data_IF_935991885751
#
_entry.id   IF_935991885751
#
_cell.length_a   1.000
_cell.length_b   1.000
_cell.length_c   1.000
_cell.angle_alpha   90.00
_cell.angle_beta   90.00
_cell.angle_gamma   90.00
#
_symmetry.space_group_name_H-M   'P 1'
#
loop_
_entity.id
_entity.type
_entity.pdbx_description
1 polymer ?
#
# COMPACT_ATOMS: atom_id res chain seq x y z
N UNK A 1 -10.91 -48.52 -14.99
CA UNK A 1 -11.49 -47.39 -14.49
C UNK A 1 -9.80 -46.57 -14.71
N UNK A 2 -9.64 -46.54 -16.19
CA UNK A 2 -8.82 -45.00 -16.96
C UNK A 2 -9.50 -43.96 -17.27
N UNK A 3 -10.61 -44.46 -17.68
CA UNK A 3 -11.58 -43.13 -18.24
C UNK A 3 -12.22 -41.90 -17.63
N UNK A 4 -12.19 -42.14 -16.21
CA UNK A 4 -12.69 -41.31 -15.80
C UNK A 4 -11.89 -40.46 -14.98
N UNK A 5 -10.33 -40.44 -14.98
CA UNK A 5 -9.19 -39.61 -15.02
C UNK A 5 -9.03 -38.94 -15.58
N UNK A 6 -9.40 -39.18 -17.41
CA UNK A 6 -9.60 -38.06 -17.47
C UNK A 6 -10.25 -37.19 -18.14
N UNK A 7 -11.64 -37.43 -17.75
CA UNK A 7 -12.83 -36.95 -17.49
C UNK A 7 -13.06 -35.93 -16.64
N UNK A 8 -12.02 -36.16 -15.65
CA UNK A 8 -12.05 -35.19 -14.21
C UNK A 8 -10.79 -33.89 -14.66
N UNK A 9 -9.77 -34.52 -15.21
CA UNK A 9 -9.08 -33.40 -15.96
C UNK A 9 -9.35 -32.65 -17.09
N UNK A 10 -10.29 -32.93 -17.97
CA UNK A 10 -10.66 -31.67 -19.12
C UNK A 10 -12.08 -31.09 -18.11
N UNK A 11 -12.53 -31.31 -17.35
CA UNK A 11 -13.66 -30.32 -16.13
C UNK A 11 -13.25 -29.59 -15.63
N UNK A 12 -11.59 -29.67 -14.91
CA UNK A 12 -10.46 -28.84 -14.28
C UNK A 12 -10.40 -28.03 -15.15
N UNK A 13 -9.83 -28.38 -16.06
CA UNK A 13 -9.60 -27.34 -17.20
C UNK A 13 -10.25 -26.35 -17.65
N UNK A 14 -11.34 -26.96 -17.81
CA UNK A 14 -12.51 -25.39 -18.34
C UNK A 14 -12.88 -24.74 -17.16
N UNK A 15 -12.81 -25.00 -15.84
CA UNK A 15 -13.34 -24.18 -14.59
C UNK A 15 -11.80 -23.19 -14.81
N UNK A 16 -10.63 -23.34 -15.02
CA UNK A 16 -9.96 -22.29 -14.72
C UNK A 16 -9.58 -21.57 -16.21
N UNK A 17 -10.21 -22.03 -17.32
CA UNK A 17 -10.47 -20.78 -18.27
C UNK A 17 -11.51 -19.97 -18.33
N UNK A 18 -12.76 -20.25 -17.41
CA UNK A 18 -13.92 -19.48 -16.91
C UNK A 18 -13.75 -18.52 -16.58
N UNK A 19 -12.70 -18.59 -15.28
CA UNK A 19 -12.49 -17.75 -14.58
C UNK A 19 -11.35 -16.60 -14.49
N UNK A 20 -10.40 -16.98 -15.86
CA UNK A 20 -9.42 -16.17 -16.40
C UNK A 20 -9.76 -15.12 -17.82
N UNK A 21 -11.69 -15.42 -18.24
CA UNK A 21 -11.92 -14.49 -18.95
C UNK A 21 -12.85 -13.62 -18.43
N UNK A 22 -13.36 -14.32 -16.75
CA UNK A 22 -14.48 -13.36 -16.21
C UNK A 22 -13.26 -12.61 -15.15
N UNK A 23 -12.02 -12.60 -15.35
CA UNK A 23 -11.24 -11.74 -14.92
C UNK A 23 -10.45 -10.63 -15.51
N UNK A 24 -10.77 -11.02 -16.65
CA UNK A 24 -10.46 -10.08 -18.39
C UNK A 24 -11.44 -9.07 -17.96
N UNK A 25 -12.62 -9.85 -18.38
CA UNK A 25 -14.07 -8.83 -18.46
C UNK A 25 -14.59 -8.11 -17.46
N UNK A 26 -13.88 -8.25 -16.09
CA UNK A 26 -14.04 -7.66 -15.14
C UNK A 26 -12.80 -6.27 -15.07
N UNK A 27 -11.39 -6.69 -15.37
CA UNK A 27 -10.87 -5.78 -15.69
C UNK A 27 -11.16 -4.62 -16.73
N UNK A 28 -11.55 -5.39 -18.13
CA UNK A 28 -11.92 -3.92 -18.80
C UNK A 28 -12.79 -3.40 -18.35
N UNK A 29 -13.89 -3.81 -17.78
CA UNK A 29 -14.89 -2.48 -17.87
C UNK A 29 -14.67 -2.05 -16.32
N UNK A 30 -13.59 -2.55 -15.09
CA UNK A 30 -13.14 -1.34 -14.12
C UNK A 30 -11.95 -0.49 -15.25
N UNK A 31 -11.30 -0.44 -16.04
CA UNK A 31 -10.41 0.81 -16.97
C UNK A 31 -11.31 1.50 -17.44
N UNK A 32 -12.65 0.51 -17.80
CA UNK A 32 -13.68 1.60 -19.29
C UNK A 32 -14.69 2.28 -18.23
N UNK A 33 -14.31 2.06 -17.10
CA UNK A 33 -15.05 3.18 -15.88
C UNK A 33 -16.34 2.84 -16.30
N UNK A 34 -16.63 0.98 -16.48
CA UNK A 34 -17.78 0.85 -15.94
C UNK A 34 -18.11 -0.32 -14.48
N UNK A 35 -18.23 0.79 -13.41
CA UNK A 35 -18.01 0.21 -12.19
C UNK A 35 -19.18 -0.58 -11.55
N UNK A 36 -19.99 -0.71 -12.39
CA UNK A 36 -21.24 -1.67 -11.77
C UNK A 36 -20.94 -3.11 -12.78
N UNK A 37 -20.67 -3.17 -13.50
CA UNK A 37 -20.51 -3.95 -14.30
C UNK A 37 -19.02 -4.94 -14.04
N UNK A 38 -17.96 -4.11 -13.69
CA UNK A 38 -17.09 -4.67 -13.08
C UNK A 38 -17.19 -5.08 -11.33
N UNK A 39 -18.13 -4.14 -10.62
CA UNK A 39 -18.22 -4.78 -9.36
C UNK A 39 -19.09 -6.10 -8.92
N UNK A 40 -19.99 -6.51 -10.33
CA UNK A 40 -20.93 -7.69 -10.12
C UNK A 40 -19.89 -8.34 -10.48
N UNK A 41 -19.13 -8.84 -11.23
CA UNK A 41 -17.95 -9.92 -12.10
C UNK A 41 -16.61 -9.93 -10.74
N UNK A 42 -15.98 -9.05 -10.32
CA UNK A 42 -15.23 -9.46 -9.25
C UNK A 42 -16.14 -9.70 -7.88
N UNK A 43 -17.04 -9.52 -7.82
CA UNK A 43 -17.90 -9.79 -6.82
C UNK A 43 -18.05 -11.38 -6.95
N UNK A 44 -18.34 -12.12 -8.18
CA UNK A 44 -18.56 -12.78 -8.46
C UNK A 44 -17.19 -13.59 -7.99
N UNK A 45 -16.49 -13.48 -8.49
CA UNK A 45 -15.06 -13.80 -8.46
C UNK A 45 -14.40 -14.08 -7.41
N UNK A 46 -14.86 -13.09 -6.14
CA UNK A 46 -14.10 -12.99 -4.91
C UNK A 46 -14.99 -14.45 -4.55
N UNK A 47 -16.85 -14.53 -4.58
CA UNK A 47 -17.23 -15.61 -3.90
C UNK A 47 -16.97 -16.86 -4.12
N UNK A 48 -16.43 -16.90 -5.50
CA UNK A 48 -15.42 -18.31 -5.79
C UNK A 48 -14.39 -18.18 -5.29
N UNK A 49 -13.54 -17.39 -5.09
CA UNK A 49 -12.46 -17.24 -4.52
C UNK A 49 -12.40 -16.35 -2.89
N UNK A 50 -12.84 -16.49 -1.90
CA UNK A 50 -12.76 -16.16 -0.88
C UNK A 50 -11.32 -15.51 -0.61
N UNK A 51 -10.39 -16.22 -0.90
CA UNK A 51 -9.08 -16.10 -0.09
C UNK A 51 -8.29 -14.91 -1.04
N UNK A 52 -9.04 -14.54 -2.33
CA UNK A 52 -8.20 -13.77 -3.08
C UNK A 52 -8.43 -12.46 -2.48
N UNK A 53 -7.74 -11.25 -1.82
CA UNK A 53 -8.04 -10.08 -1.43
C UNK A 53 -8.25 -9.18 -2.40
N UNK A 54 -7.56 -9.24 -3.74
CA UNK A 54 -7.42 -8.84 -4.96
C UNK A 54 -8.64 -8.32 -5.61
N UNK A 55 -9.74 -9.37 -5.51
CA UNK A 55 -10.93 -9.40 -6.08
C UNK A 55 -11.72 -8.82 -5.29
N UNK A 56 -12.06 -9.03 -4.12
CA UNK A 56 -12.32 -8.12 -2.92
C UNK A 56 -11.91 -6.37 -3.22
N UNK A 57 -10.71 -6.43 -2.83
CA UNK A 57 -10.04 -4.75 -2.75
C UNK A 57 -10.64 -4.07 -4.67
N UNK A 58 -10.59 -5.10 -5.90
CA UNK A 58 -11.53 -4.31 -6.88
C UNK A 58 -13.22 -4.18 -6.65
N UNK A 59 -13.74 -5.09 -6.04
CA UNK A 59 -15.16 -4.67 -5.81
C UNK A 59 -15.39 -3.53 -5.18
N UNK A 60 -14.41 -3.41 -3.99
CA UNK A 60 -14.80 -2.20 -2.84
C UNK A 60 -14.49 -1.03 -3.82
N UNK A 61 -13.31 -1.02 -4.28
CA UNK A 61 -12.94 0.49 -5.53
C UNK A 61 -14.10 0.51 -6.28
N UNK A 62 -14.44 -0.58 -6.98
CA UNK A 62 -15.90 0.07 -7.41
C UNK A 62 -17.25 0.25 -6.93
N UNK A 63 -17.78 -0.08 -5.22
CA UNK A 63 -18.31 0.66 -4.80
C UNK A 63 -17.98 2.07 -4.26
N UNK A 64 -16.83 2.13 -4.30
CA UNK A 64 -16.21 3.84 -3.92
C UNK A 64 -16.83 4.56 -5.09
N UNK A 65 -16.11 4.34 -6.07
CA UNK A 65 -16.91 4.75 -7.11
C UNK A 65 -18.10 4.97 -7.19
N UNK A 66 -19.18 4.36 -7.03
CA UNK A 66 -20.01 4.17 -6.99
C UNK A 66 -21.21 5.25 -6.60
N UNK A 67 -19.88 5.86 -5.35
CA UNK A 67 -20.61 6.36 -4.36
C UNK A 67 -21.51 5.33 -3.31
N UNK A 68 -21.83 4.15 -3.43
CA UNK A 68 -22.21 2.70 -2.82
C UNK A 68 -21.56 2.42 -1.16
N UNK A 69 -21.42 4.21 -0.46
CA UNK A 69 -20.12 3.50 0.97
C UNK A 69 -20.72 3.03 1.62
N UNK A 70 -22.16 2.49 1.95
CA UNK A 70 -22.80 1.83 3.20
C UNK A 70 -22.58 0.69 2.69
N UNK A 71 -22.71 0.11 1.45
CA UNK A 71 -22.40 -0.90 1.02
C UNK A 71 -20.94 -2.00 1.33
N UNK A 72 -19.76 -0.76 0.66
CA UNK A 72 -18.86 -0.88 1.01
C UNK A 72 -18.36 -1.09 2.20
N UNK A 73 -18.84 -0.01 3.49
CA UNK A 73 -18.72 -0.44 4.92
C UNK A 73 -19.09 -1.71 5.57
N UNK A 74 -20.22 -2.13 5.04
CA UNK A 74 -20.94 -3.24 5.53
C UNK A 74 -20.09 -4.23 4.90
N UNK A 75 -19.76 -4.42 4.07
CA UNK A 75 -19.03 -5.89 3.12
C UNK A 75 -17.29 -5.87 4.11
N UNK A 76 -16.96 -4.62 4.38
CA UNK A 76 -15.69 -4.09 4.58
C UNK A 76 -15.47 -4.73 6.76
N UNK A 77 -16.94 -4.52 6.82
CA UNK A 77 -16.78 -4.84 8.56
C UNK A 77 -16.72 -5.76 8.44
N UNK A 78 -17.53 -7.04 7.25
CA UNK A 78 -17.88 -8.51 7.80
C UNK A 78 -16.40 -8.86 7.29
N UNK A 79 -15.93 -8.14 6.28
CA UNK A 79 -14.02 -8.82 5.80
C UNK A 79 -13.45 -8.85 7.44
N UNK A 80 -13.61 -7.59 8.03
CA UNK A 80 -12.47 -8.00 9.43
C UNK A 80 -12.93 -8.34 10.71
N UNK A 81 -13.96 -9.02 10.56
CA UNK A 81 -14.47 -10.21 11.62
C UNK A 81 -13.87 -11.79 11.00
N UNK A 82 -12.70 -11.29 10.45
CA UNK A 82 -11.86 -12.65 9.67
C UNK A 82 -10.80 -12.80 10.41
N UNK A 83 -10.42 -13.18 11.44
CA UNK A 83 -8.69 -13.33 12.00
C UNK A 83 -7.86 -12.94 11.04
N UNK A 84 -7.77 -13.46 9.84
CA UNK A 84 -6.53 -13.53 9.03
C UNK A 84 -6.36 -12.73 7.92
N UNK A 85 -7.19 -11.84 7.84
CA UNK A 85 -7.23 -10.53 7.18
C UNK A 85 -6.42 -9.81 7.05
N UNK A 86 -5.90 -9.06 5.97
CA UNK A 86 -5.13 -7.96 6.15
C UNK A 86 -5.17 -6.53 6.42
N UNK A 87 -4.14 -5.82 7.86
CA UNK A 87 -4.53 -4.87 8.20
C UNK A 87 -4.80 -3.52 7.30
N UNK A 88 -4.42 -3.98 5.84
CA UNK A 88 -4.76 -2.54 5.30
C UNK A 88 -6.01 -2.26 5.13
N UNK A 89 -7.36 -3.23 5.29
CA UNK A 89 -8.90 -3.37 4.67
C UNK A 89 -9.33 -2.33 6.17
N UNK A 90 -8.76 -1.83 7.49
CA UNK A 90 -8.71 -0.79 8.52
C UNK A 90 -8.42 0.26 7.78
N UNK A 91 -7.49 1.01 7.21
CA UNK A 91 -7.39 1.63 5.84
C UNK A 91 -8.56 2.18 5.35
N UNK A 92 -8.71 1.28 4.28
CA UNK A 92 -9.92 1.01 3.55
C UNK A 92 -11.15 1.44 4.17
N UNK A 93 -11.44 1.01 5.26
CA UNK A 93 -12.90 1.59 5.58
C UNK A 93 -12.43 2.56 6.54
N UNK A 94 -11.67 3.19 7.40
CA UNK A 94 -11.27 4.96 7.34
C UNK A 94 -11.17 5.35 6.10
N UNK A 95 -10.54 5.42 5.05
CA UNK A 95 -11.24 6.24 4.21
C UNK A 95 -12.86 6.32 3.45
N UNK A 96 -13.43 5.06 3.57
CA UNK A 96 -15.03 5.27 3.35
C UNK A 96 -15.91 6.13 4.45
N UNK A 97 -15.28 5.86 5.48
CA UNK A 97 -15.70 7.05 6.71
C UNK A 97 -14.88 8.39 6.51
N UNK A 98 -13.88 8.78 5.92
CA UNK A 98 -13.97 10.16 5.41
C UNK A 98 -14.75 10.42 4.58
N UNK A 99 -15.30 9.50 3.31
CA UNK A 99 -15.87 9.88 2.26
C UNK A 99 -17.30 10.32 2.68
N UNK A 100 -17.61 9.61 4.29
CA UNK A 100 -18.80 9.57 4.96
C UNK A 100 -19.32 10.74 5.15
N UNK A 101 -17.71 11.40 5.61
CA UNK A 101 -17.94 12.93 6.15
C UNK A 101 -17.66 12.34 8.04
N UNK A 102 -17.51 11.00 8.77
CA UNK A 102 -17.33 10.43 9.80
C UNK A 102 -15.66 10.41 10.35
N UNK A 103 -15.32 11.94 10.30
CA UNK A 103 -13.71 11.65 10.72
C UNK A 103 -13.22 10.76 11.87
N UNK A 104 -13.96 10.97 12.91
CA UNK A 104 -13.52 10.47 14.27
C UNK A 104 -13.37 8.63 14.20
N UNK A 105 -14.69 8.49 13.13
CA UNK A 105 -14.29 6.93 12.80
C UNK A 105 -13.24 6.68 12.47
N UNK A 106 -12.97 7.28 10.91
CA UNK A 106 -11.58 7.16 10.28
C UNK A 106 -10.71 7.45 10.95
N UNK A 107 -10.73 8.17 11.52
CA UNK A 107 -9.22 7.69 13.12
C UNK A 107 -9.17 6.44 13.13
N UNK A 108 -10.12 6.42 14.18
CA UNK A 108 -10.20 5.10 14.66
C UNK A 108 -9.46 3.70 13.97
N UNK A 109 -9.55 3.97 12.85
CA UNK A 109 -9.74 2.60 11.90
C UNK A 109 -7.96 2.70 11.35
N UNK A 110 -7.70 4.04 11.59
CA UNK A 110 -6.57 4.25 11.10
C UNK A 110 -5.27 4.18 12.45
N UNK A 111 -5.60 4.19 13.37
CA UNK A 111 -5.22 3.85 14.83
C UNK A 111 -5.35 2.33 15.11
N UNK A 112 -6.40 1.63 14.47
CA UNK A 112 -6.53 0.10 14.67
C UNK A 112 -5.16 -0.49 13.68
N UNK A 113 -5.37 0.27 12.61
CA UNK A 113 -4.26 -0.54 11.09
C UNK A 113 -3.06 -0.38 12.09
N UNK A 114 -2.43 0.40 12.59
CA UNK A 114 -1.14 0.45 13.38
C UNK A 114 -1.07 -0.07 14.22
N UNK A 115 -1.88 -0.10 15.07
CA UNK A 115 -1.88 -1.48 16.48
C UNK A 115 -2.37 -2.73 16.51
N UNK A 116 -2.02 -2.83 15.25
CA UNK A 116 -2.26 -4.75 14.61
C UNK A 116 -1.85 -4.67 13.61
N UNK A 117 -0.84 -3.79 13.38
CA UNK A 117 0.71 -4.25 12.27
C UNK A 117 0.99 -4.85 12.72
N UNK A 118 1.80 -6.22 11.73
CA UNK A 118 2.82 -6.93 11.93
C UNK A 118 4.09 -6.58 12.43
N UNK A 119 4.51 -7.69 13.15
CA UNK A 119 6.23 -7.13 12.94
C UNK A 119 7.32 -8.08 11.78
N UNK A 120 6.67 -7.80 10.35
CA UNK A 120 7.17 -7.99 9.42
C UNK A 120 7.14 -7.05 8.52
N UNK A 121 8.71 -6.96 8.06
CA UNK A 121 9.03 -5.56 6.89
C UNK A 121 7.95 -5.23 5.68
N UNK A 122 7.52 -6.43 4.78
CA UNK A 122 6.50 -6.47 3.64
C UNK A 122 5.23 -5.84 4.23
N UNK A 123 5.22 -6.01 5.28
CA UNK A 123 3.54 -6.16 6.10
C UNK A 123 3.46 -4.59 6.11
N UNK A 124 4.33 -4.08 6.47
CA UNK A 124 4.86 -2.47 7.06
C UNK A 124 4.94 -1.49 6.09
N UNK A 125 5.98 -2.06 4.58
CA UNK A 125 5.76 -1.49 3.72
C UNK A 125 3.67 -1.08 2.88
N UNK A 126 3.27 -2.22 2.87
CA UNK A 126 2.15 -2.59 1.97
C UNK A 126 1.05 -1.47 2.86
N UNK A 127 1.54 -1.41 4.24
CA UNK A 127 0.11 -0.78 4.92
C UNK A 127 0.59 0.85 4.90
N UNK A 128 1.73 1.64 4.55
CA UNK A 128 2.10 2.39 4.33
C UNK A 128 1.63 3.10 3.17
N UNK A 129 1.97 2.19 2.08
CA UNK A 129 1.76 2.29 0.58
C UNK A 129 0.17 2.36 0.68
N UNK A 130 -0.81 2.03 1.54
CA UNK A 130 -2.22 1.87 1.20
C UNK A 130 -2.63 3.53 1.97
N UNK A 131 -1.68 3.97 2.79
CA UNK A 131 -2.29 5.16 3.16
C UNK A 131 -1.47 6.43 2.09
N UNK A 132 -0.71 5.66 1.44
CA UNK A 132 -0.02 6.71 -0.10
C UNK A 132 -1.13 7.40 -0.50
N UNK A 133 -1.82 5.75 -1.59
CA UNK A 133 -2.77 5.90 -2.24
C UNK A 133 -4.16 6.56 -1.88
N UNK A 134 -4.62 6.49 -0.61
CA UNK A 134 -5.28 7.76 -0.22
C UNK A 134 -4.86 9.16 -0.02
N UNK A 135 -3.84 9.59 -0.25
CA UNK A 135 -2.78 10.90 0.24
C UNK A 135 -2.77 10.84 2.02
N UNK A 136 -2.95 9.86 2.15
CA UNK A 136 -2.73 10.29 3.76
C UNK A 136 -0.60 9.61 4.46
N UNK A 137 -0.47 10.86 3.85
CA UNK A 137 0.96 11.11 4.09
C UNK A 137 1.75 10.73 5.55
N UNK A 138 0.73 11.55 6.33
CA UNK A 138 1.16 11.70 7.63
C UNK A 138 1.49 10.28 8.47
N UNK A 139 0.18 9.51 8.22
CA UNK A 139 -0.51 8.18 9.02
C UNK A 139 1.33 6.89 8.11
N UNK A 140 1.54 7.55 6.81
CA UNK A 140 1.82 6.16 6.04
C UNK A 140 3.86 7.09 6.86
N UNK A 141 3.79 8.27 7.46
CA UNK A 141 4.97 8.45 7.82
C UNK A 141 5.05 7.55 9.68
N UNK A 142 3.67 7.31 10.02
CA UNK A 142 3.78 7.09 11.72
C UNK A 142 3.56 5.72 11.40
N UNK A 143 3.34 4.87 10.14
CA UNK A 143 3.94 3.47 9.98
C UNK A 143 4.60 3.40 9.36
N UNK A 144 5.71 3.69 9.11
CA UNK A 144 7.43 3.46 9.04
C UNK A 144 8.07 3.47 10.24
N UNK A 145 7.62 4.65 10.83
CA UNK A 145 8.41 4.65 12.60
C UNK A 145 7.66 3.78 12.95
N UNK A 146 6.50 3.54 13.31
CA UNK A 146 5.72 2.04 14.35
C UNK A 146 6.38 0.50 13.24
N UNK A 147 6.66 0.57 12.40
CA UNK A 147 7.36 -0.72 11.77
C UNK A 147 8.82 -0.39 12.36
N UNK A 148 9.86 0.57 12.14
CA UNK A 148 11.00 0.50 12.26
C UNK A 148 11.27 0.39 14.33
N UNK A 149 10.44 0.73 15.18
CA UNK A 149 10.37 0.24 16.33
C UNK A 149 10.29 -1.26 16.63
N UNK A 150 9.16 -1.86 16.01
CA UNK A 150 9.00 -3.32 15.99
C UNK A 150 9.73 -3.96 15.57
N UNK A 151 10.57 -3.29 14.21
CA UNK A 151 11.57 -4.25 13.66
C UNK A 151 13.28 -3.75 14.35
N UNK A 152 13.15 -2.59 15.52
CA UNK A 152 14.11 -2.66 16.17
C UNK A 152 15.60 -1.98 15.09
N UNK A 153 15.33 -1.27 14.18
CA UNK A 153 15.97 -0.79 13.04
C UNK A 153 15.38 0.22 12.67
N UNK A 154 15.83 1.34 12.94
CA UNK A 154 15.84 3.16 12.91
C UNK A 154 15.82 2.94 11.02
N UNK A 155 16.80 2.64 10.52
CA UNK A 155 16.94 2.84 8.87
C UNK A 155 16.03 2.06 8.01
N UNK A 156 16.09 0.91 8.30
CA UNK A 156 15.01 -0.18 7.58
C UNK A 156 14.06 0.90 6.61
N UNK A 157 13.26 1.79 6.83
CA UNK A 157 12.61 2.13 5.61
C UNK A 157 13.30 3.32 5.24
N UNK A 158 14.49 3.95 5.59
CA UNK A 158 14.71 5.48 5.24
C UNK A 158 14.59 5.74 3.83
N UNK A 159 14.82 4.77 2.66
CA UNK A 159 14.78 4.88 1.41
C UNK A 159 13.17 5.55 1.38
N UNK A 160 11.96 4.42 2.08
CA UNK A 160 10.69 5.16 1.58
C UNK A 160 10.25 6.18 2.15
N UNK A 161 10.58 6.69 3.05
CA UNK A 161 10.86 8.00 4.31
C UNK A 161 11.21 9.05 3.19
N UNK A 162 12.20 8.77 3.00
CA UNK A 162 12.61 9.72 1.43
C UNK A 162 11.81 9.87 0.35
N UNK A 163 11.12 9.14 0.31
CA UNK A 163 10.68 9.37 -1.35
C UNK A 163 9.22 9.82 -0.42
N UNK A 164 8.35 9.15 0.52
CA UNK A 164 7.41 10.08 1.24
C UNK A 164 7.70 11.64 1.40
N UNK A 165 8.95 12.14 2.02
CA UNK A 165 9.03 13.59 2.24
C UNK A 165 8.98 14.41 0.83
N UNK A 166 9.76 13.23 -0.14
CA UNK A 166 9.39 14.33 -1.59
C UNK A 166 8.59 14.58 -2.27
N UNK A 167 7.26 13.42 -1.83
CA UNK A 167 5.97 14.02 -2.23
C UNK A 167 5.28 14.89 -1.44
N UNK A 168 5.56 15.26 -0.11
CA UNK A 168 5.33 16.01 0.76
C UNK A 168 6.11 17.61 0.40
N UNK A 169 6.80 17.25 -0.38
CA UNK A 169 7.44 18.71 -0.40
C UNK A 169 9.07 19.24 0.71
N UNK A 170 9.19 18.16 1.23
CA UNK A 170 9.61 18.28 2.52
C UNK A 170 11.47 18.24 2.33
N UNK A 171 12.19 19.22 1.14
CA UNK A 171 13.43 19.04 0.73
C UNK A 171 14.35 18.58 2.00
N UNK A 172 14.39 19.47 2.90
CA UNK A 172 15.49 18.84 3.83
C UNK A 172 15.62 17.31 4.60
N UNK A 173 13.55 16.70 4.99
CA UNK A 173 13.60 15.86 5.70
C UNK A 173 14.11 14.63 4.49
N UNK A 174 13.95 14.84 3.36
CA UNK A 174 13.79 14.09 2.27
C UNK A 174 15.37 14.01 1.53
N UNK A 175 16.32 14.99 1.70
CA UNK A 175 17.97 14.47 1.85
C UNK A 175 18.13 13.73 3.21
N UNK A 176 18.10 14.23 4.30
CA UNK A 176 18.06 13.23 5.30
C UNK A 176 18.24 11.82 5.35
N UNK A 177 16.76 11.95 4.90
CA UNK A 177 16.13 10.37 4.56
C UNK A 177 17.40 9.34 3.77
N UNK A 178 16.96 10.46 2.57
CA UNK A 178 18.02 9.38 1.52
C UNK A 178 19.48 9.48 1.37
N UNK A 179 19.86 10.07 2.33
CA UNK A 179 21.77 10.30 3.13
C UNK A 179 21.81 8.63 4.35
N UNK A 180 20.59 9.15 5.33
CA UNK A 180 20.62 7.66 5.83
C UNK A 180 20.41 6.32 5.11
N UNK A 181 19.73 6.38 4.01
CA UNK A 181 19.36 5.35 3.38
C UNK A 181 20.67 4.60 2.42
N UNK A 182 21.38 5.55 2.18
CA UNK A 182 22.89 5.19 1.55
C UNK A 182 23.58 4.24 2.57
N UNK A 183 24.06 5.22 3.38
CA UNK A 183 24.61 4.86 4.83
C UNK A 183 23.98 3.27 5.52
N UNK A 184 22.69 2.89 5.08
CA UNK A 184 22.57 2.04 5.32
C UNK A 184 22.43 0.69 4.33
N UNK A 185 22.56 1.38 3.13
CA UNK A 185 22.19 0.71 2.05
C UNK A 185 23.33 1.25 0.77
N UNK A 186 24.73 0.75 0.94
CA UNK A 186 25.58 1.64 -0.12
C UNK A 186 25.27 1.92 -1.80
N UNK A 187 24.42 -0.04 -1.78
CA UNK A 187 23.71 -0.17 -3.01
C UNK A 187 23.03 1.00 -4.05
N UNK A 188 22.55 1.48 -3.12
CA UNK A 188 21.41 2.50 -3.21
C UNK A 188 21.54 4.25 -3.71
N UNK A 189 23.22 4.01 -3.59
CA UNK A 189 23.90 5.28 -4.23
C UNK A 189 23.77 5.62 -5.63
N UNK A 190 23.64 4.48 -6.22
CA UNK A 190 23.24 5.50 -8.12
C UNK A 190 22.35 5.71 -7.58
N UNK A 191 20.65 4.71 -7.78
CA UNK A 191 19.47 4.95 -7.74
C UNK A 191 19.33 6.36 -6.61
N UNK A 192 19.70 6.83 -5.69
CA UNK A 192 19.53 7.96 -4.90
C UNK A 192 20.15 9.21 -5.85
N UNK A 193 21.17 9.23 -6.00
CA UNK A 193 21.92 10.24 -7.53
C UNK A 193 21.30 10.35 -8.32
N UNK A 194 20.57 9.15 -9.15
CA UNK A 194 19.23 9.55 -10.52
C UNK A 194 18.51 10.93 -9.66
N UNK A 195 18.18 10.25 -8.87
CA UNK A 195 16.27 11.48 -8.34
C UNK A 195 17.41 12.95 -7.78
N UNK A 196 18.56 13.15 -7.23
CA UNK A 196 18.80 14.27 -6.74
C UNK A 196 19.56 14.94 -8.18
N UNK A 197 19.84 14.11 -9.51
CA UNK A 197 20.00 14.78 -10.53
C UNK A 197 18.95 15.35 -11.69
N UNK A 198 17.70 14.36 -11.15
CA UNK A 198 16.32 14.76 -11.80
C UNK A 198 15.66 15.77 -11.33
N UNK A 199 15.46 16.01 -9.53
CA UNK A 199 14.65 16.53 -9.47
C UNK A 199 15.18 18.01 -8.40
N UNK A 200 16.34 18.03 -8.15
CA UNK A 200 17.25 18.75 -7.37
C UNK A 200 17.23 20.12 -8.00
N UNK A 201 16.85 21.37 -7.13
CA UNK A 201 17.48 22.80 -7.18
C UNK A 201 18.72 22.90 -7.16
N UNK A 202 19.19 23.72 -7.45
CA UNK A 202 20.20 24.48 -6.66
C UNK A 202 20.27 25.33 -5.35
N UNK A 203 19.25 24.96 -4.60
CA UNK A 203 19.60 25.34 -3.33
C UNK A 203 19.07 24.18 -3.15
N UNK A 204 18.49 23.37 -3.34
CA UNK A 204 18.38 21.73 -3.09
C UNK A 204 19.84 20.92 -2.90
N UNK A 205 20.82 21.16 -4.17
CA UNK A 205 22.48 20.78 -3.61
C UNK A 205 22.79 21.85 -2.63
N UNK A 206 22.47 22.89 -2.36
CA UNK A 206 23.14 23.54 -1.26
C UNK A 206 22.83 22.94 0.14
N UNK A 207 21.45 22.42 0.40
CA UNK A 207 21.24 21.74 1.46
C UNK A 207 21.75 20.58 1.75
N UNK A 208 21.87 19.50 0.43
CA UNK A 208 22.61 18.43 0.43
C UNK A 208 23.77 18.92 1.06
N UNK A 209 24.62 19.62 0.64
CA UNK A 209 25.90 20.26 0.65
C UNK A 209 26.37 20.23 2.27
N UNK A 210 25.25 21.38 2.61
CA UNK A 210 25.52 21.80 4.61
C UNK A 210 24.74 20.09 5.52
N UNK A 211 24.40 19.24 5.15
CA UNK A 211 23.86 17.84 5.48
C UNK A 211 25.43 16.86 5.64
N UNK A 212 26.11 17.10 4.35
CA UNK A 212 27.37 16.19 4.04
C UNK A 212 28.25 16.47 5.09
N UNK A 213 28.16 17.90 4.92
CA UNK A 213 29.86 18.40 5.76
C UNK A 213 29.00 18.02 7.14
N UNK A 214 28.40 18.75 7.78
CA UNK A 214 27.81 18.50 9.13
C UNK A 214 27.93 16.94 9.57
N UNK A 215 27.70 15.88 8.89
CA UNK A 215 27.91 14.06 8.80
C UNK A 215 29.36 14.08 8.86
N UNK A 216 30.00 14.69 8.33
CA UNK A 216 31.54 14.21 8.16
C UNK A 216 32.44 15.12 9.35
N UNK A 217 31.49 15.89 9.80
CA UNK A 217 32.53 16.84 10.84
C UNK A 217 32.07 16.10 12.22
N UNK A 218 30.95 15.37 12.12
CA UNK A 218 30.33 14.61 13.40
C UNK A 218 30.69 13.60 13.56
N UNK A 219 31.18 12.69 12.38
CA UNK A 219 32.18 11.42 12.22
C UNK A 219 33.76 11.94 12.44
N UNK A 220 34.52 12.90 12.16
CA UNK A 220 35.56 13.27 12.33
C UNK A 220 36.08 13.33 14.09
N UNK A 221 35.13 13.47 14.98
CA UNK A 221 35.23 14.20 16.22
C UNK A 221 35.05 12.96 17.17
N UNK A 222 35.26 11.62 16.62
CA UNK A 222 35.17 10.59 17.04
C UNK A 222 36.96 9.80 17.32
#
# INVERSE_FOLDING_TARGET
MKNYSILLFFLFGFSFNLIGQEYKLAQQYYNDGEFEKAATLYKKLYDKQKNNEYYFGRYVNCLIYLESLDQAEKDLKSILKEKSKSVNWYVVLGNIYELQFKQEKAEKQYILALEKLPKERHQVIRLAQEFVRITKYDWAVKTYSKGAELLKDKNIFAYYEADLQRRMGNTKEMITAYLNAIEYQENRMSSIQTIFQRFFSDSDYQELQSQLYQRVQSNTDI
#
